data_IF_325622899024
#
_entry.id   IF_325622899024
#
_cell.length_a   1.000
_cell.length_b   1.000
_cell.length_c   1.000
_cell.angle_alpha   90.00
_cell.angle_beta   90.00
_cell.angle_gamma   90.00
#
_symmetry.space_group_name_H-M   'P 1'
#
loop_
_entity.id
_entity.type
_entity.pdbx_description
1 polymer ?
#
# COMPACT_ATOMS: atom_id res chain seq x y z
N UNK A 1 -20.37 4.85 -16.03
CA UNK A 1 -18.90 5.57 -15.69
C UNK A 1 -18.33 4.26 -16.34
N UNK A 2 -17.29 5.08 -16.40
CA UNK A 2 -16.15 4.33 -17.17
C UNK A 2 -14.95 4.47 -15.78
N UNK A 3 -15.16 3.74 -15.11
CA UNK A 3 -14.03 3.32 -13.50
C UNK A 3 -12.68 3.19 -14.57
N UNK A 4 -11.76 4.46 -14.04
CA UNK A 4 -10.74 4.69 -14.53
C UNK A 4 -9.81 3.91 -13.42
N UNK A 5 -8.57 3.26 -13.45
CA UNK A 5 -7.39 2.70 -13.26
C UNK A 5 -7.90 1.34 -12.53
N UNK A 6 -8.52 0.20 -13.09
CA UNK A 6 -8.03 -1.22 -13.12
C UNK A 6 -6.45 -1.55 -13.55
N UNK A 7 -5.88 -0.82 -11.98
CA UNK A 7 -4.71 -1.76 -12.32
C UNK A 7 -4.52 -3.35 -12.76
N UNK A 8 -3.50 -3.25 -13.44
CA UNK A 8 -3.34 -4.88 -14.00
C UNK A 8 -1.96 -5.63 -13.37
N UNK A 9 -2.81 -5.99 -12.41
CA UNK A 9 -1.61 -6.92 -11.37
C UNK A 9 -1.01 -8.08 -12.21
N UNK A 10 0.41 -7.97 -11.59
CA UNK A 10 1.79 -8.95 -12.01
C UNK A 10 0.85 -10.26 -12.77
N UNK A 11 0.50 -10.88 -12.00
CA UNK A 11 -0.26 -12.09 -12.36
C UNK A 11 -0.93 -12.24 -13.93
N UNK A 12 -1.99 -11.30 -13.88
CA UNK A 12 -2.37 -10.90 -15.30
C UNK A 12 -1.69 -10.63 -16.15
N UNK A 13 -0.68 -9.87 -15.91
CA UNK A 13 0.59 -9.62 -17.44
C UNK A 13 1.37 -11.02 -17.48
N UNK A 14 1.39 -11.77 -16.29
CA UNK A 14 2.20 -12.83 -16.48
C UNK A 14 1.36 -13.58 -17.36
N UNK A 15 -0.24 -14.29 -17.15
CA UNK A 15 -1.16 -14.96 -17.62
C UNK A 15 -1.08 -14.16 -19.34
N UNK A 16 -1.16 -12.84 -19.54
CA UNK A 16 -1.14 -12.46 -20.97
C UNK A 16 0.07 -12.77 -21.64
N UNK A 17 1.62 -12.98 -21.29
CA UNK A 17 2.44 -12.97 -21.53
C UNK A 17 2.69 -15.05 -22.26
N UNK A 18 2.06 -15.58 -21.03
CA UNK A 18 1.90 -16.54 -21.50
C UNK A 18 1.02 -17.49 -22.27
N UNK A 19 -0.31 -16.76 -22.76
CA UNK A 19 -1.31 -16.91 -23.23
C UNK A 19 -0.82 -16.75 -24.97
N UNK A 20 0.15 -15.39 -24.59
CA UNK A 20 0.94 -15.14 -26.09
C UNK A 20 1.22 -16.25 -26.51
N UNK A 21 2.67 -16.91 -25.85
CA UNK A 21 3.42 -17.52 -26.06
C UNK A 21 2.96 -19.31 -26.79
N UNK A 22 1.66 -19.41 -26.32
CA UNK A 22 1.20 -20.32 -26.39
C UNK A 22 0.33 -20.23 -27.71
N UNK A 23 -0.07 -18.99 -28.15
CA UNK A 23 -0.83 -18.37 -29.92
C UNK A 23 0.52 -18.55 -30.54
N UNK A 24 1.79 -18.08 -30.44
CA UNK A 24 2.64 -18.53 -31.46
C UNK A 24 3.40 -19.36 -31.65
N UNK A 25 3.45 -20.35 -30.52
CA UNK A 25 3.73 -21.74 -31.09
C UNK A 25 3.21 -22.10 -31.98
N UNK A 26 1.67 -21.93 -32.02
CA UNK A 26 0.71 -22.40 -32.94
C UNK A 26 0.56 -22.30 -34.72
N UNK A 27 1.31 -20.86 -34.75
CA UNK A 27 0.88 -20.20 -36.02
C UNK A 27 2.68 -20.56 -37.13
N UNK A 28 3.58 -21.19 -36.40
CA UNK A 28 4.90 -21.33 -37.30
C UNK A 28 5.62 -19.59 -37.57
N UNK A 29 4.81 -18.95 -37.40
CA UNK A 29 5.75 -17.35 -37.56
C UNK A 29 6.48 -17.34 -36.33
N UNK A 30 7.67 -16.35 -36.24
CA UNK A 30 8.50 -16.24 -34.87
C UNK A 30 7.83 -14.76 -34.80
N UNK A 31 7.12 -14.10 -34.35
CA UNK A 31 6.49 -12.94 -34.31
C UNK A 31 7.40 -12.76 -32.62
N UNK A 32 8.17 -11.20 -32.61
CA UNK A 32 8.92 -11.33 -31.46
C UNK A 32 7.74 -10.86 -30.13
N UNK A 33 7.71 -12.08 -29.09
CA UNK A 33 5.98 -11.66 -28.31
C UNK A 33 6.61 -10.65 -27.29
N UNK A 34 5.76 -9.95 -26.83
CA UNK A 34 6.14 -9.00 -25.95
C UNK A 34 5.76 -9.21 -24.28
N UNK A 35 6.70 -8.88 -23.59
CA UNK A 35 7.19 -8.94 -22.07
C UNK A 35 6.37 -7.69 -21.62
N UNK A 36 5.33 -7.72 -20.43
CA UNK A 36 5.11 -6.30 -19.07
C UNK A 36 5.33 -6.74 -18.25
N UNK A 37 6.46 -5.59 -17.53
CA UNK A 37 6.34 -5.51 -16.08
C UNK A 37 5.97 -4.55 -15.85
N UNK A 38 5.48 -4.58 -14.37
CA UNK A 38 4.95 -2.93 -13.52
C UNK A 38 6.60 -2.50 -13.36
N UNK A 39 6.85 -1.53 -13.73
CA UNK A 39 7.96 -0.19 -13.22
C UNK A 39 7.60 0.80 -11.82
N UNK A 40 6.00 0.83 -11.63
CA UNK A 40 5.97 1.88 -10.30
C UNK A 40 4.49 1.59 -10.12
N UNK A 41 4.07 1.93 -9.20
CA UNK A 41 2.74 1.69 -8.63
C UNK A 41 2.39 2.98 -7.92
N UNK A 42 1.21 3.48 -8.25
CA UNK A 42 0.58 4.74 -7.22
C UNK A 42 -0.47 3.99 -6.73
N UNK A 43 -0.65 4.12 -4.86
CA UNK A 43 -1.55 3.57 -4.22
C UNK A 43 -3.22 4.63 -4.73
N UNK A 44 -3.96 3.77 -4.92
CA UNK A 44 -5.46 4.31 -4.61
C UNK A 44 -6.40 4.01 -4.27
N UNK A 45 -7.18 4.54 -3.22
CA UNK A 45 -8.15 3.49 -2.52
C UNK A 45 -9.81 4.09 -2.81
N UNK A 46 -9.58 4.20 -4.62
CA UNK A 46 -11.29 4.73 -4.85
C UNK A 46 -11.67 3.35 -5.76
N UNK A 47 -12.56 3.00 -5.52
CA UNK A 47 -13.86 3.40 -4.90
C UNK A 47 -13.76 3.01 -3.50
N UNK A 48 -14.47 3.57 -2.63
CA UNK A 48 -14.37 3.39 -1.33
C UNK A 48 -15.94 2.91 -1.39
N UNK A 49 -15.96 1.77 -1.12
CA UNK A 49 -17.34 0.62 -0.79
C UNK A 49 -17.86 1.28 0.56
N UNK A 50 -17.22 0.78 1.40
CA UNK A 50 -17.65 1.09 3.04
C UNK A 50 -16.90 1.23 3.91
N UNK A 51 -17.38 2.22 4.88
CA UNK A 51 -16.06 2.65 5.54
C UNK A 51 -16.71 2.46 7.32
N UNK A 52 -15.61 2.24 8.41
CA UNK A 52 -15.88 2.09 9.66
C UNK A 52 -14.75 2.81 10.13
N UNK A 53 -15.36 3.37 11.79
CA UNK A 53 -13.58 3.72 12.45
C UNK A 53 -13.56 2.59 13.91
N UNK A 54 -12.57 2.97 13.67
CA UNK A 54 -11.85 1.75 14.98
C UNK A 54 -10.94 2.41 15.60
N UNK A 55 -11.02 1.72 17.29
CA UNK A 55 -9.92 2.29 17.89
C UNK A 55 -8.59 1.56 17.40
N UNK A 56 -7.29 2.58 17.29
CA UNK A 56 -5.91 2.08 16.99
C UNK A 56 -5.27 1.25 17.63
N UNK A 57 -4.38 0.63 17.37
CA UNK A 57 -3.58 -0.76 18.26
C UNK A 57 -2.83 0.39 19.15
N UNK A 58 -2.95 0.16 20.46
CA UNK A 58 -1.90 0.75 21.25
C UNK A 58 -0.47 0.23 21.09
N UNK A 59 0.85 1.16 20.86
CA UNK A 59 1.77 1.07 20.92
C UNK A 59 2.10 1.37 22.13
N UNK A 60 3.65 1.12 22.65
CA UNK A 60 4.17 1.19 23.49
C UNK A 60 5.08 2.20 23.56
N UNK A 61 5.10 3.35 24.48
CA UNK A 61 5.02 4.88 24.57
C UNK A 61 3.90 5.47 23.90
N UNK A 62 2.53 5.09 23.74
CA UNK A 62 1.78 6.07 22.85
C UNK A 62 0.52 6.51 24.65
N UNK A 63 0.87 7.67 24.45
CA UNK A 63 -0.21 8.31 25.83
C UNK A 63 -1.37 8.59 25.12
N UNK A 64 -1.67 8.75 23.97
CA UNK A 64 -3.16 8.73 23.20
C UNK A 64 -3.85 8.02 22.47
N UNK A 65 -5.13 7.93 23.18
CA UNK A 65 -5.46 7.18 22.17
C UNK A 65 -6.21 7.82 20.97
N UNK A 66 -6.44 6.93 19.88
CA UNK A 66 -6.31 7.16 18.65
C UNK A 66 -7.53 6.31 17.97
N UNK A 67 -7.78 6.70 16.67
CA UNK A 67 -8.96 6.14 16.29
C UNK A 67 -8.46 6.25 14.25
N UNK A 68 -8.48 5.27 13.78
CA UNK A 68 -8.58 4.70 12.32
C UNK A 68 -9.51 4.69 11.59
N UNK A 69 -9.77 5.10 10.69
CA UNK A 69 -10.50 4.38 9.49
C UNK A 69 -10.26 3.08 8.63
N UNK A 70 -11.11 2.08 8.54
CA UNK A 70 -10.97 1.16 7.81
C UNK A 70 -12.00 1.06 6.51
N UNK A 71 -11.21 1.60 5.64
CA UNK A 71 -12.30 1.30 4.06
C UNK A 71 -11.91 -0.23 3.31
N UNK A 72 -12.62 -0.20 3.43
CA UNK A 72 -13.52 -1.58 1.95
C UNK A 72 -13.22 -0.73 0.76
N UNK A 73 -12.18 -0.99 0.03
CA UNK A 73 -11.78 -0.16 -1.25
C UNK A 73 -11.85 -1.24 -2.30
N UNK A 74 -11.51 -0.28 -3.74
CA UNK A 74 -10.98 -0.97 -4.83
C UNK A 74 -12.24 -2.13 -5.20
N UNK A 75 -12.04 -2.96 -6.46
CA UNK A 75 -13.20 -3.85 -6.88
C UNK A 75 -12.34 -4.76 -7.99
N UNK A 76 -13.04 -6.16 -7.76
CA UNK A 76 -12.87 -7.38 -8.19
C UNK A 76 -11.42 -7.64 -7.66
N UNK A 77 -10.36 -7.95 -8.83
CA UNK A 77 -9.37 -8.71 -8.46
C UNK A 77 -8.20 -7.47 -7.81
N UNK A 78 -8.65 -6.44 -7.52
CA UNK A 78 -8.27 -5.05 -6.98
C UNK A 78 -8.52 -4.53 -5.57
N UNK A 79 -9.81 -5.46 -5.20
CA UNK A 79 -10.54 -5.21 -4.15
C UNK A 79 -9.26 -5.51 -2.54
N UNK A 80 -9.51 -4.37 -1.63
CA UNK A 80 -8.35 -3.94 -0.65
C UNK A 80 -9.18 -3.08 0.57
N UNK A 81 -8.47 -3.65 1.92
CA UNK A 81 -9.17 -2.81 3.09
C UNK A 81 -7.86 -1.83 3.05
N UNK A 82 -8.45 -0.61 3.22
CA UNK A 82 -7.46 0.33 3.72
C UNK A 82 -7.73 1.02 4.70
N UNK A 83 -6.29 1.09 5.67
CA UNK A 83 -6.47 1.51 6.94
C UNK A 83 -5.60 2.94 6.91
N UNK A 84 -6.90 3.96 7.44
CA UNK A 84 -6.30 5.69 7.50
C UNK A 84 -6.02 5.73 8.83
N UNK A 85 -4.84 6.47 9.14
CA UNK A 85 -4.41 6.76 10.46
C UNK A 85 -4.23 8.66 10.32
N UNK A 86 -5.06 9.09 11.26
CA UNK A 86 -4.54 10.81 11.01
C UNK A 86 -3.09 10.78 11.65
N UNK A 87 -1.93 11.16 11.05
CA UNK A 87 -0.50 11.29 11.52
C UNK A 87 0.07 10.48 11.44
N UNK A 88 1.28 10.62 12.17
CA UNK A 88 2.63 9.69 12.35
C UNK A 88 2.10 8.79 13.45
N UNK A 89 2.25 7.58 13.68
CA UNK A 89 2.28 6.60 15.45
C UNK A 89 3.74 6.35 15.66
N UNK A 90 4.32 7.23 16.51
CA UNK A 90 5.58 7.03 16.47
C UNK A 90 5.98 5.77 17.90
N UNK A 91 6.67 4.83 17.66
CA UNK A 91 7.19 3.69 18.06
C UNK A 91 8.46 4.34 18.72
N UNK A 92 8.02 3.94 20.38
CA UNK A 92 8.87 4.36 21.61
C UNK A 92 10.01 3.34 21.92
N UNK A 93 10.86 3.14 21.02
CA UNK A 93 12.08 2.09 21.38
C UNK A 93 12.99 2.20 22.77
N UNK A 94 13.51 3.64 23.11
CA UNK A 94 14.08 3.88 24.43
C UNK A 94 13.78 5.31 24.51
N UNK A 95 13.22 5.29 25.88
CA UNK A 95 13.67 6.77 26.29
C UNK A 95 14.57 7.17 27.19
N UNK A 96 15.08 8.26 27.41
CA UNK A 96 15.10 9.55 28.27
C UNK A 96 14.91 9.81 29.87
N UNK A 97 15.12 9.19 31.03
CA UNK A 97 14.16 9.40 32.34
C UNK A 97 14.28 11.08 31.90
N UNK A 98 12.62 11.67 32.27
CA UNK A 98 12.71 12.89 32.39
C UNK A 98 13.51 13.28 33.51
N UNK A 99 14.05 14.44 33.39
CA UNK A 99 15.01 15.68 34.26
C UNK A 99 16.90 14.92 33.89
N UNK A 100 16.86 14.38 33.34
CA UNK A 100 18.31 13.75 32.75
C UNK A 100 18.76 14.82 32.11
N UNK A 101 17.98 15.18 31.04
CA UNK A 101 18.43 16.95 29.90
C UNK A 101 17.71 17.84 30.10
N UNK A 102 18.26 18.56 31.67
CA UNK A 102 17.56 19.61 31.92
C UNK A 102 18.20 21.10 31.23
N UNK A 103 17.48 21.51 31.02
CA UNK A 103 17.92 22.97 30.09
C UNK A 103 18.48 23.02 28.21
N UNK A 104 18.44 21.12 27.58
CA UNK A 104 18.41 21.01 26.73
C UNK A 104 17.43 21.81 25.87
N UNK A 105 18.33 22.57 24.39
CA UNK A 105 17.18 23.43 23.57
C UNK A 105 17.39 23.35 22.24
N UNK A 106 18.32 22.09 21.70
CA UNK A 106 18.47 21.45 20.76
C UNK A 106 19.51 20.28 20.77
N UNK A 107 19.16 19.22 19.75
CA UNK A 107 19.77 18.16 19.38
C UNK A 107 20.39 17.84 17.96
N UNK A 108 21.48 17.70 17.52
CA UNK A 108 21.75 17.04 15.99
C UNK A 108 22.54 15.64 16.27
N UNK A 109 22.61 15.00 15.04
CA UNK A 109 22.68 13.66 14.94
C UNK A 109 24.36 14.49 13.33
N UNK A 110 25.00 13.69 13.55
CA UNK A 110 26.29 13.99 12.65
C UNK A 110 26.52 12.52 12.10
#
# INVERSE_FOLDING_TARGET
GIDGVGGVGAASLRAAAEAHRVMARRSGHHEPGYTFTVRDSVLGISPVIDLTVGASASIAGDTEERAELVAACGHGKNGALAVLQRGIQPELVTEVEAGTLPGLRGTWAV
#
